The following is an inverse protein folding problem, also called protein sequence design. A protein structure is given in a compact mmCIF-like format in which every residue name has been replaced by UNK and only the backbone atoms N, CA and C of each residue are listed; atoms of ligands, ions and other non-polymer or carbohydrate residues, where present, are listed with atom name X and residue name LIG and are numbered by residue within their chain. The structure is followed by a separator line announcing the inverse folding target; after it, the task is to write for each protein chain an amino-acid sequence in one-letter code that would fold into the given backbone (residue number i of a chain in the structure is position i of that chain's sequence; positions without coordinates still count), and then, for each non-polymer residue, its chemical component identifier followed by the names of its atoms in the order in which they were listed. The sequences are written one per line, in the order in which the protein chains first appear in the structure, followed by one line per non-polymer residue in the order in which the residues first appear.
data_IF_069935909124
#
_entry.id   IF_069935909124
#
_cell.length_a   1.000
_cell.length_b   1.000
_cell.length_c   1.000
_cell.angle_alpha   90.00
_cell.angle_beta   90.00
_cell.angle_gamma   90.00
#
_symmetry.space_group_name_H-M   'P 1'
#
loop_
_entity.id
_entity.type
_entity.pdbx_description
1 polymer ?
#
# COMPACT_ATOMS: atom_id res chain seq x y z
N UNK A 1 -19.56 -2.20 -23.50
CA UNK A 1 -18.47 -2.72 -23.66
C UNK A 1 -17.18 -1.57 -23.49
N UNK A 2 -17.56 -0.67 -24.28
CA UNK A 2 -16.42 -0.26 -24.58
C UNK A 2 -16.19 0.97 -22.88
N UNK A 3 -17.41 1.51 -22.52
CA UNK A 3 -17.37 1.79 -21.27
C UNK A 3 -16.47 1.00 -19.86
N UNK A 4 -16.80 -0.27 -20.33
CA UNK A 4 -16.60 -0.53 -18.94
C UNK A 4 -14.86 -0.77 -19.32
N UNK A 5 -14.20 -0.97 -20.81
CA UNK A 5 -12.76 -1.00 -20.94
C UNK A 5 -12.19 0.38 -20.67
N UNK A 6 -12.83 1.26 -20.85
CA UNK A 6 -12.34 3.05 -20.44
C UNK A 6 -12.33 3.12 -18.91
N UNK A 7 -13.40 2.61 -18.17
CA UNK A 7 -13.01 2.47 -16.87
C UNK A 7 -11.78 1.72 -16.06
N UNK A 8 -11.80 0.58 -16.70
CA UNK A 8 -10.59 -0.13 -16.54
C UNK A 8 -9.10 0.62 -16.56
N UNK A 9 -9.20 1.12 -17.80
CA UNK A 9 -8.33 1.58 -18.10
C UNK A 9 -7.52 2.70 -17.47
N UNK A 10 -8.65 3.88 -17.22
CA UNK A 10 -8.01 4.96 -16.12
C UNK A 10 -8.51 4.26 -14.36
N UNK A 11 -8.77 3.40 -13.64
CA UNK A 11 -8.58 2.98 -12.68
C UNK A 11 -7.11 2.03 -12.36
N UNK A 12 -6.46 1.04 -13.94
CA UNK A 12 -5.36 0.90 -13.57
C UNK A 12 -4.32 2.00 -13.67
N UNK A 13 -4.81 2.93 -14.66
CA UNK A 13 -3.61 4.15 -14.48
C UNK A 13 -3.85 4.70 -13.25
N UNK A 14 -4.74 4.70 -12.45
CA UNK A 14 -4.79 5.40 -10.96
C UNK A 14 -4.32 4.49 -10.00
N UNK A 15 -4.15 3.27 -10.41
CA UNK A 15 -3.35 2.28 -9.71
C UNK A 15 -1.77 2.30 -9.41
N UNK A 16 -1.44 3.15 -10.85
CA UNK A 16 0.16 2.97 -11.53
C UNK A 16 0.24 4.33 -10.57
N UNK A 17 0.11 5.23 -10.56
CA UNK A 17 0.08 6.83 -10.36
C UNK A 17 0.33 6.39 -8.75
N UNK A 18 -0.82 5.86 -7.68
CA UNK A 18 -0.90 5.36 -6.47
C UNK A 18 0.45 4.70 -6.00
N UNK A 19 1.16 3.90 -6.85
CA UNK A 19 1.93 3.34 -6.55
C UNK A 19 3.43 3.45 -6.63
N UNK A 20 4.00 4.54 -7.57
CA UNK A 20 4.42 5.81 -7.66
C UNK A 20 4.78 6.32 -6.61
N UNK A 21 3.51 7.02 -6.10
CA UNK A 21 3.49 7.91 -4.66
C UNK A 21 4.03 7.08 -3.89
N UNK A 22 3.54 5.77 -3.66
CA UNK A 22 4.14 5.05 -2.72
C UNK A 22 5.93 4.99 -2.58
N UNK A 23 6.13 4.60 -4.00
CA UNK A 23 7.90 4.44 -4.01
C UNK A 23 8.57 5.98 -3.72
N UNK A 24 8.22 6.95 -4.34
CA UNK A 24 8.48 8.40 -3.84
C UNK A 24 8.63 8.71 -2.50
N UNK A 25 7.27 8.25 -1.72
CA UNK A 25 7.16 8.86 -0.64
C UNK A 25 8.24 8.19 0.52
N UNK A 26 8.43 6.72 -0.10
CA UNK A 26 9.11 5.70 0.86
C UNK A 26 10.65 6.11 0.50
N UNK A 27 11.35 6.73 -0.91
CA UNK A 27 12.63 6.92 -1.28
C UNK A 27 12.69 8.74 -0.28
N UNK A 28 11.90 9.01 -0.54
CA UNK A 28 11.89 10.55 -0.45
C UNK A 28 12.00 10.23 1.76
N UNK A 29 11.53 10.02 2.25
CA UNK A 29 11.17 10.02 3.65
C UNK A 29 12.02 8.68 4.41
N UNK A 30 13.10 8.48 3.85
CA UNK A 30 14.06 7.07 4.38
C UNK A 30 14.31 7.38 5.86
N UNK A 31 14.11 8.68 6.49
CA UNK A 31 14.55 8.67 8.02
C UNK A 31 13.78 8.97 8.99
N UNK A 32 12.43 8.39 8.64
CA UNK A 32 10.85 8.63 8.84
C UNK A 32 10.32 7.48 9.21
N UNK A 33 10.32 6.45 10.23
CA UNK A 33 9.97 4.96 9.89
C UNK A 33 8.69 5.17 9.60
N UNK A 34 7.50 6.40 10.14
CA UNK A 34 6.16 6.36 10.34
C UNK A 34 5.39 6.58 8.68
N UNK A 35 6.25 7.33 8.10
CA UNK A 35 5.97 8.12 6.76
C UNK A 35 6.41 6.66 6.22
N UNK A 36 7.33 6.01 6.31
CA UNK A 36 7.97 4.48 5.33
C UNK A 36 7.21 3.59 5.38
N UNK A 37 6.31 3.47 6.63
CA UNK A 37 5.64 2.60 6.85
C UNK A 37 3.95 2.75 6.01
N UNK A 38 3.88 4.14 6.17
CA UNK A 38 2.63 4.84 5.41
C UNK A 38 2.35 4.79 3.84
N UNK A 39 4.03 4.75 3.54
CA UNK A 39 4.31 5.02 1.56
C UNK A 39 4.47 3.29 1.18
N UNK A 40 4.65 2.57 2.00
CA UNK A 40 4.89 0.64 1.92
C UNK A 40 3.31 0.67 1.74
N UNK A 41 2.08 1.40 2.65
CA UNK A 41 1.04 0.70 3.02
C UNK A 41 0.04 1.29 1.79
N UNK A 42 0.27 2.27 1.28
CA UNK A 42 0.02 2.98 -0.33
C UNK A 42 0.42 1.90 -1.23
N UNK A 43 1.34 1.62 -1.83
CA UNK A 43 1.88 0.77 -2.54
C UNK A 43 1.57 -0.54 -2.21
N UNK A 44 1.12 -1.21 -1.22
CA UNK A 44 0.25 -2.16 -1.25
C UNK A 44 -1.31 -2.24 -1.45
N UNK A 45 -1.48 -1.00 -1.25
CA UNK A 45 -3.21 -0.87 -1.77
C UNK A 45 -3.16 -0.20 -3.18
N UNK A 46 -2.52 0.15 -4.08
CA UNK A 46 -1.96 -0.04 -5.14
C UNK A 46 -2.12 -1.10 -6.17
N UNK A 47 -1.37 -2.22 -5.23
CA UNK A 47 -1.36 -3.24 -5.74
C UNK A 47 -2.91 -4.12 -5.90
N UNK A 48 -3.49 -4.19 -4.44
CA UNK A 48 -4.60 -4.59 -4.25
C UNK A 48 -5.64 -4.17 -5.09
N UNK A 49 -5.43 -2.57 -5.49
CA UNK A 49 -6.86 -2.04 -6.66
C UNK A 49 -5.91 -2.45 -8.20
N UNK A 50 -5.27 -2.60 -8.41
CA UNK A 50 -4.91 -3.36 -9.60
C UNK A 50 -5.01 -4.73 -9.91
N UNK A 51 -5.31 -5.29 -8.59
CA UNK A 51 -5.58 -7.15 -8.77
C UNK A 51 -7.46 -6.75 -8.77
N UNK A 52 -8.13 -6.06 -7.96
CA UNK A 52 -9.63 -5.95 -7.77
C UNK A 52 -9.84 -5.50 -9.14
N UNK A 53 -9.38 -4.73 -9.96
CA UNK A 53 -9.71 -4.21 -11.43
C UNK A 53 -9.80 -5.03 -12.72
N UNK A 54 -8.57 -5.85 -12.61
CA UNK A 54 -8.14 -7.02 -13.40
C UNK A 54 -9.29 -8.23 -13.14
N UNK A 55 -9.82 -8.73 -12.06
CA UNK A 55 -10.78 -9.26 -11.44
C UNK A 55 -11.87 -8.83 -11.96
N UNK A 56 -12.47 -7.82 -12.04
CA UNK A 56 -13.36 -7.35 -12.96
C UNK A 56 -13.53 -7.67 -13.83
N UNK A 57 -12.45 -7.29 -14.86
CA UNK A 57 -11.86 -7.85 -16.65
C UNK A 57 -12.05 -8.61 -16.32
N UNK A 58 -12.04 -10.12 -15.73
CA UNK A 58 -12.20 -11.13 -15.96
C UNK A 58 -13.04 -11.95 -15.66
N UNK A 59 -13.84 -11.46 -14.86
CA UNK A 59 -14.94 -11.97 -13.81
C UNK A 59 -14.65 -12.96 -12.92
N UNK A 60 -13.61 -12.93 -12.15
CA UNK A 60 -12.76 -13.49 -11.82
C UNK A 60 -12.71 -13.80 -10.04
N UNK A 61 -13.21 -14.13 -9.46
CA UNK A 61 -13.51 -14.63 -7.84
C UNK A 61 -12.22 -14.31 -7.49
N UNK A 62 -11.97 -15.19 -7.78
CA UNK A 62 -10.16 -15.84 -6.99
C UNK A 62 -9.08 -14.49 -7.07
N UNK A 63 -9.34 -13.53 -8.02
CA UNK A 63 -9.04 -12.40 -7.68
C UNK A 63 -9.45 -11.54 -6.42
N UNK A 64 -10.60 -11.61 -6.46
CA UNK A 64 -11.23 -10.33 -5.83
C UNK A 64 -10.27 -10.86 -3.87
N UNK A 65 -10.63 -12.37 -4.10
CA UNK A 65 -10.37 -13.50 -2.74
C UNK A 65 -9.04 -12.90 -2.40
N UNK A 66 -8.34 -13.00 -3.23
CA UNK A 66 -6.59 -12.84 -2.86
C UNK A 66 -6.35 -11.33 -2.42
N UNK A 67 -7.14 -9.99 -3.22
CA UNK A 67 -7.50 -8.65 -2.66
C UNK A 67 -7.69 -8.45 -0.98
N UNK A 68 -8.43 -9.38 -0.46
CA UNK A 68 -8.98 -9.58 0.81
C UNK A 68 -7.78 -9.78 1.07
N UNK A 69 -7.25 -10.86 0.95
CA UNK A 69 -6.36 -11.26 1.83
C UNK A 69 -5.38 -10.61 1.85
N UNK A 70 -4.81 -9.51 0.52
CA UNK A 70 -3.68 -9.02 0.89
C UNK A 70 -4.16 -7.87 1.86
N UNK A 71 -5.17 -7.26 1.84
CA UNK A 71 -5.81 -6.36 2.65
C UNK A 71 -5.71 -6.63 4.02
N UNK A 72 -5.99 -7.76 4.26
CA UNK A 72 -6.01 -8.13 5.95
C UNK A 72 -4.47 -8.68 6.12
N UNK A 73 -3.49 -8.63 5.37
CA UNK A 73 -2.06 -9.31 5.63
C UNK A 73 -1.75 -8.03 5.96
N UNK A 74 -1.60 -6.81 5.03
CA UNK A 74 -1.42 -5.86 5.17
C UNK A 74 -1.83 -4.34 6.60
N UNK A 75 -2.83 -4.38 6.37
CA UNK A 75 -3.42 -3.98 8.02
C UNK A 75 -3.24 -5.06 9.08
N UNK A 76 -2.86 -6.12 9.33
CA UNK A 76 -2.29 -6.72 9.86
C UNK A 76 -0.83 -6.72 10.51
N UNK A 77 -0.45 -6.24 9.49
CA UNK A 77 1.28 -5.94 9.16
C UNK A 77 1.71 -4.18 10.22
N UNK A 78 0.55 -3.38 9.66
CA UNK A 78 0.67 -1.96 9.50
C UNK A 78 0.23 -2.14 11.10
N UNK A 79 -0.70 -2.74 11.67
CA UNK A 79 -1.00 -2.99 13.05
C UNK A 79 0.04 -2.99 13.70
N UNK A 80 1.53 -4.06 13.39
CA UNK A 80 2.04 -4.57 14.42
C UNK A 80 3.44 -3.94 14.23
N UNK A 81 3.68 -3.19 13.19
CA UNK A 81 4.21 -2.10 12.80
C UNK A 81 4.43 -1.03 13.89
N UNK A 82 2.90 -0.50 13.25
CA UNK A 82 2.73 0.67 14.46
C UNK A 82 2.80 0.68 16.18
N UNK A 83 3.07 -0.65 16.40
CA UNK A 83 2.52 -1.20 17.57
C UNK A 83 3.99 -1.60 18.40
N UNK A 84 4.46 -1.24 17.23
CA UNK A 84 6.54 -1.74 17.83
C UNK A 84 6.67 -0.09 17.54
N UNK A 85 6.84 0.33 16.65
CA UNK A 85 6.95 1.92 16.71
C UNK A 85 6.82 2.23 17.65
N UNK A 86 5.31 2.41 18.33
CA UNK A 86 5.03 3.22 19.55
C UNK A 86 5.97 2.22 20.76
N UNK A 87 5.80 1.27 20.82
CA UNK A 87 7.33 1.17 21.98
C UNK A 87 8.71 1.74 21.86
N UNK A 88 9.18 1.82 20.64
CA UNK A 88 10.62 2.72 20.16
C UNK A 88 10.51 3.74 20.75
N UNK A 89 9.47 4.78 20.41
CA UNK A 89 9.42 5.98 20.66
C UNK A 89 8.83 5.56 21.79
N UNK A 90 8.75 5.17 22.93
CA UNK A 90 8.63 5.61 24.22
C UNK A 90 9.83 5.14 24.87
N UNK A 91 10.51 4.45 24.75
CA UNK A 91 11.88 3.88 24.85
C UNK A 91 13.42 5.04 24.32
N UNK A 92 12.70 6.01 23.29
CA UNK A 92 13.75 6.40 22.42
C UNK A 92 13.58 7.81 22.59
N UNK A 93 11.97 8.16 22.20
CA UNK A 93 11.57 9.25 22.28
C UNK A 93 11.63 9.94 20.84
N UNK A 94 11.93 9.52 19.92
CA UNK A 94 12.14 9.86 18.80
C UNK A 94 11.48 8.70 17.45
N UNK A 95 11.31 8.99 16.57
CA UNK A 95 10.56 8.15 15.51
C UNK A 95 11.55 8.03 13.83
N UNK A 96 12.67 8.97 14.02
CA UNK A 96 13.80 9.30 13.49
C UNK A 96 14.75 7.73 13.14
N UNK A 97 15.24 7.54 11.86
CA UNK A 97 16.13 6.65 11.64
C UNK A 97 17.56 7.82 11.81
N UNK A 98 18.44 7.34 12.90
CA UNK A 98 19.30 7.99 13.04
C UNK A 98 20.73 6.77 12.18
N UNK A 99 21.39 7.57 10.96
CA UNK A 99 22.40 6.57 10.50
C UNK A 99 23.49 7.52 11.03
N UNK A 100 24.70 6.96 11.39
CA UNK A 100 25.60 6.80 12.13
C UNK A 100 26.44 6.27 11.03
#
# INVERSE_FOLDING_TARGET
MTQILTYIFYTMNLSLILFTIGILGFVLNRKNIILMLISIEIMLLAITFLILVSSLSFDDILGQTYAIYIIAIAGAESAIGLGILVAFYRLRGSVAIEFK
#
